data_IF_907305656028
#
_entry.id   IF_907305656028
#
_cell.length_a   1.000
_cell.length_b   1.000
_cell.length_c   1.000
_cell.angle_alpha   90.00
_cell.angle_beta   90.00
_cell.angle_gamma   90.00
#
_symmetry.space_group_name_H-M   'P 1'
#
loop_
_entity.id
_entity.type
_entity.pdbx_description
1 polymer ?
#
# COMPACT_ATOMS: atom_id res chain seq x y z
N UNK A 1 -13.78 -22.48 4.43
CA UNK A 1 -13.01 -21.34 3.97
C UNK A 1 -14.19 -20.26 3.02
N UNK A 2 -14.73 -19.14 3.23
CA UNK A 2 -15.28 -18.27 2.38
C UNK A 2 -14.51 -17.42 1.52
N UNK A 3 -14.48 -17.99 0.42
CA UNK A 3 -13.18 -17.30 -0.79
C UNK A 3 -14.35 -15.81 -0.94
N UNK A 4 -14.24 -14.99 0.13
CA UNK A 4 -14.68 -13.25 -0.66
C UNK A 4 -13.60 -12.72 -0.64
N UNK A 5 -14.42 -11.75 -1.79
CA UNK A 5 -13.70 -11.14 -2.24
C UNK A 5 -14.56 -9.86 -2.17
N UNK A 6 -13.48 -8.87 -1.51
CA UNK A 6 -13.74 -7.59 -0.84
C UNK A 6 -13.02 -6.38 -2.21
N UNK A 7 -13.59 -5.75 -2.37
CA UNK A 7 -13.90 -3.90 -2.96
C UNK A 7 -14.36 -2.87 -2.48
N UNK A 8 -13.13 -1.95 -2.57
CA UNK A 8 -13.21 -0.17 -1.99
C UNK A 8 -13.36 0.82 -2.96
N UNK A 9 -14.42 1.14 -3.33
CA UNK A 9 -13.96 2.61 -4.14
C UNK A 9 -13.82 3.88 -3.33
N UNK A 10 -12.30 4.39 -3.49
CA UNK A 10 -12.05 5.54 -2.85
C UNK A 10 -12.39 5.15 -0.90
N UNK A 11 -13.23 6.50 -1.11
CA UNK A 11 -13.41 6.67 0.61
C UNK A 11 -14.63 5.62 0.84
N UNK A 12 -15.78 5.30 -0.20
CA UNK A 12 -16.77 4.25 -0.23
C UNK A 12 -16.46 3.45 0.87
N UNK A 13 -17.65 2.67 1.26
CA UNK A 13 -17.57 1.27 2.17
C UNK A 13 -17.25 0.37 1.56
N UNK A 14 -16.28 -0.51 1.63
CA UNK A 14 -16.20 -1.68 1.33
C UNK A 14 -17.37 -2.50 1.12
N UNK A 15 -17.13 -3.69 0.26
CA UNK A 15 -18.37 -4.89 -0.33
C UNK A 15 -17.80 -5.83 -0.50
N UNK A 16 -18.80 -6.99 -0.74
CA UNK A 16 -17.96 -8.23 -0.88
C UNK A 16 -18.80 -8.65 -2.41
N UNK A 17 -18.07 -9.92 -3.18
CA UNK A 17 -18.78 -9.89 -4.08
C UNK A 17 -20.27 -10.70 -4.17
N UNK A 18 -20.73 -11.16 -2.67
CA UNK A 18 -22.05 -11.15 -2.65
C UNK A 18 -23.43 -10.27 -2.50
N UNK A 19 -22.31 -9.05 -2.30
CA UNK A 19 -23.30 -7.71 -2.12
C UNK A 19 -23.60 -7.64 -3.75
N UNK A 20 -22.51 -7.87 -4.49
CA UNK A 20 -22.80 -7.51 -6.02
C UNK A 20 -23.91 -8.42 -6.84
N UNK A 21 -23.83 -10.11 -6.63
CA UNK A 21 -24.58 -10.79 -6.96
C UNK A 21 -24.67 -11.70 -5.85
N UNK A 22 -25.43 -12.43 -5.55
CA UNK A 22 -25.44 -13.61 -4.61
C UNK A 22 -24.71 -14.95 -4.78
N UNK A 23 -24.46 -14.97 -6.41
CA UNK A 23 -24.37 -16.24 -7.06
C UNK A 23 -22.60 -16.73 -7.41
N UNK A 24 -21.79 -15.53 -7.45
CA UNK A 24 -20.68 -14.97 -7.66
C UNK A 24 -20.07 -15.63 -6.88
N UNK A 25 -18.58 -16.39 -7.16
CA UNK A 25 -17.75 -17.14 -6.48
C UNK A 25 -16.23 -16.92 -6.95
N UNK A 26 -15.46 -16.62 -6.20
CA UNK A 26 -13.71 -16.80 -6.65
C UNK A 26 -13.95 -17.80 -6.30
N UNK A 27 -12.62 -18.37 -8.21
CA UNK A 27 -12.49 -19.63 -7.55
C UNK A 27 -10.78 -19.71 -7.56
N UNK A 28 -10.33 -18.67 -8.02
CA UNK A 28 -8.85 -18.72 -8.60
C UNK A 28 -8.48 -17.33 -8.37
N UNK A 29 -7.43 -17.08 -7.49
CA UNK A 29 -6.62 -15.34 -7.65
C UNK A 29 -5.03 -16.00 -8.28
N UNK A 30 -4.66 -15.46 -9.56
CA UNK A 30 -3.09 -15.69 -9.63
C UNK A 30 -2.32 -14.70 -10.14
N UNK A 31 -1.78 -14.05 -9.53
CA UNK A 31 -0.45 -12.94 -9.41
C UNK A 31 1.26 -13.64 -9.72
N UNK A 32 2.02 -12.75 -10.80
CA UNK A 32 3.19 -12.82 -10.76
C UNK A 32 3.66 -11.79 -11.00
N UNK A 33 4.53 -11.87 -10.02
CA UNK A 33 5.93 -9.96 -9.84
C UNK A 33 6.52 -9.91 -11.17
N UNK A 34 6.47 -8.63 -11.79
CA UNK A 34 7.57 -8.30 -13.23
C UNK A 34 8.61 -7.87 -12.52
N UNK A 35 9.79 -7.44 -13.21
CA UNK A 35 10.94 -6.78 -12.33
C UNK A 35 11.65 -6.65 -14.26
N UNK A 36 11.52 -5.48 -14.03
CA UNK A 36 12.54 -4.75 -14.87
C UNK A 36 14.29 -4.21 -14.86
N UNK A 37 14.73 -5.16 -15.76
CA UNK A 37 16.74 -4.55 -15.50
C UNK A 37 17.23 -3.93 -16.57
N UNK A 38 17.64 -2.55 -16.62
CA UNK A 38 18.07 -1.80 -17.51
C UNK A 38 19.42 -2.04 -17.20
N UNK A 39 19.89 -2.55 -18.62
CA UNK A 39 21.28 -3.19 -18.74
C UNK A 39 21.81 -1.64 -19.67
N UNK A 40 23.11 -1.11 -19.16
CA UNK A 40 23.81 -0.06 -20.59
C UNK A 40 24.74 -1.11 -21.21
N UNK A 41 24.69 -0.66 -22.97
CA UNK A 41 25.70 -1.47 -23.46
C UNK A 41 26.75 -0.29 -23.76
N UNK A 42 27.77 -0.94 -24.40
CA UNK A 42 29.48 -0.14 -24.67
C UNK A 42 29.63 -1.20 -25.85
N UNK A 43 29.47 0.21 -26.83
CA UNK A 43 29.92 -0.83 -28.69
C UNK A 43 31.06 -1.49 -28.55
N UNK A 44 31.57 -1.25 -27.74
CA UNK A 44 33.06 -2.02 -27.90
C UNK A 44 33.65 -2.97 -27.33
N UNK A 45 32.80 -3.22 -25.97
CA UNK A 45 33.11 -4.53 -25.12
C UNK A 45 31.84 -5.66 -25.29
N UNK A 46 32.07 -6.82 -25.17
CA UNK A 46 31.23 -7.64 -24.79
C UNK A 46 30.36 -8.15 -23.25
N UNK A 47 28.86 -8.00 -23.58
CA UNK A 47 28.46 -8.06 -22.22
C UNK A 47 27.86 -6.40 -22.01
N UNK A 48 27.08 -5.97 -21.26
CA UNK A 48 26.01 -5.23 -21.27
C UNK A 48 26.19 -4.77 -19.30
N UNK A 49 26.62 -3.78 -18.73
CA UNK A 49 26.60 -3.24 -17.15
C UNK A 49 25.93 -3.06 -17.25
N UNK A 50 25.06 -4.10 -15.71
CA UNK A 50 23.70 -3.66 -14.98
C UNK A 50 23.99 -2.17 -14.82
N UNK A 51 22.77 -1.59 -14.20
CA UNK A 51 22.30 0.10 -14.33
C UNK A 51 21.37 0.30 -13.00
N UNK A 52 20.21 -0.48 -13.12
CA UNK A 52 19.50 -0.64 -12.26
C UNK A 52 18.31 -1.49 -12.70
N UNK A 53 17.21 -1.34 -11.57
CA UNK A 53 16.11 -2.08 -11.14
C UNK A 53 15.13 -1.75 -11.13
N UNK A 54 13.62 -1.91 -11.27
CA UNK A 54 12.38 -1.44 -11.38
C UNK A 54 11.31 -2.33 -11.16
N UNK A 55 10.59 -2.29 -10.21
CA UNK A 55 8.98 -3.14 -9.85
C UNK A 55 8.27 -2.46 -11.19
N UNK A 56 7.73 -3.76 -11.99
CA UNK A 56 6.98 -3.67 -12.97
C UNK A 56 5.78 -3.51 -12.61
N UNK A 57 4.15 -2.65 -13.38
CA UNK A 57 2.90 -3.04 -13.29
C UNK A 57 2.59 -4.61 -12.84
N UNK A 58 1.89 -4.85 -11.88
CA UNK A 58 1.54 -6.71 -12.11
C UNK A 58 0.03 -6.94 -12.45
N UNK A 59 -0.36 -7.73 -12.72
CA UNK A 59 -1.37 -8.30 -13.42
C UNK A 59 -2.13 -9.24 -12.58
N UNK A 60 -3.02 -8.86 -11.81
CA UNK A 60 -3.71 -9.96 -10.41
C UNK A 60 -5.14 -10.44 -11.51
N UNK A 61 -4.78 -11.85 -12.14
CA UNK A 61 -5.86 -12.79 -12.56
C UNK A 61 -7.12 -13.55 -11.49
N UNK A 62 -7.74 -12.87 -11.27
CA UNK A 62 -9.16 -13.21 -10.97
C UNK A 62 -10.05 -13.84 -11.71
N UNK A 63 -10.20 -15.51 -11.22
CA UNK A 63 -11.43 -16.20 -12.48
C UNK A 63 -12.63 -15.86 -11.22
N UNK A 64 -13.24 -15.88 -11.91
CA UNK A 64 -14.88 -15.72 -11.42
C UNK A 64 -15.82 -16.93 -12.01
N UNK A 65 -16.83 -17.75 -11.43
CA UNK A 65 -17.60 -18.29 -11.41
C UNK A 65 -18.98 -17.90 -11.30
N UNK A 66 -20.24 -17.63 -12.35
CA UNK A 66 -21.26 -17.09 -11.66
C UNK A 66 -22.51 -18.28 -12.13
N UNK A 67 -23.02 -18.60 -11.08
CA UNK A 67 -24.77 -19.24 -11.69
C UNK A 67 -25.85 -18.24 -11.74
N UNK A 68 -26.32 -18.68 -13.04
CA UNK A 68 -27.96 -18.41 -13.03
C UNK A 68 -28.64 -18.95 -13.50
N UNK A 69 -29.83 -18.41 -13.09
CA UNK A 69 -30.86 -19.63 -13.23
C UNK A 69 -32.38 -19.36 -14.56
N UNK A 70 -32.07 -17.82 -14.93
CA UNK A 70 -32.52 -17.70 -16.16
C UNK A 70 -32.08 -16.68 -16.85
N UNK A 71 -32.17 -16.96 -17.81
CA UNK A 71 -31.50 -15.60 -18.35
C UNK A 71 -31.21 -14.39 -18.53
N UNK A 72 -32.66 -13.86 -17.84
CA UNK A 72 -32.99 -12.65 -17.42
C UNK A 72 -31.56 -11.92 -16.79
N UNK A 73 -31.81 -13.41 -15.24
CA UNK A 73 -30.75 -13.04 -14.30
C UNK A 73 -29.65 -13.15 -14.69
N UNK A 74 -29.14 -13.70 -15.86
CA UNK A 74 -27.60 -13.60 -16.38
C UNK A 74 -27.21 -11.69 -17.27
N UNK A 75 -28.04 -11.63 -17.55
CA UNK A 75 -28.29 -10.19 -18.42
C UNK A 75 -28.35 -9.18 -17.29
N UNK A 76 -28.66 -9.36 -16.03
CA UNK A 76 -28.96 -8.40 -15.08
C UNK A 76 -27.45 -8.80 -13.97
N UNK A 77 -27.31 -9.73 -13.40
CA UNK A 77 -25.74 -9.88 -13.22
C UNK A 77 -24.73 -9.47 -13.40
N UNK A 78 -24.66 -9.51 -14.85
CA UNK A 78 -23.33 -9.17 -15.82
C UNK A 78 -23.46 -7.75 -16.07
N UNK A 79 -24.80 -7.10 -16.03
CA UNK A 79 -24.81 -5.58 -15.82
C UNK A 79 -24.12 -5.28 -14.99
N UNK A 80 -24.57 -5.52 -13.46
CA UNK A 80 -24.24 -5.30 -12.17
C UNK A 80 -22.36 -5.39 -11.99
N UNK A 81 -21.98 -6.61 -12.41
CA UNK A 81 -20.81 -7.31 -12.42
C UNK A 81 -19.86 -6.15 -13.23
N UNK A 82 -20.23 -5.45 -14.54
CA UNK A 82 -19.74 -4.88 -15.34
C UNK A 82 -19.42 -3.51 -14.83
N UNK A 83 -20.87 -2.84 -14.42
CA UNK A 83 -20.74 -1.56 -13.66
C UNK A 83 -20.10 -1.62 -12.03
N UNK A 84 -19.73 -2.62 -11.78
CA UNK A 84 -18.94 -2.71 -10.34
C UNK A 84 -17.22 -2.77 -10.79
N UNK A 85 -17.06 -3.53 -11.65
CA UNK A 85 -15.59 -4.02 -12.11
C UNK A 85 -15.25 -2.66 -12.75
N UNK A 86 -15.67 -2.23 -13.43
CA UNK A 86 -15.61 -1.18 -14.69
C UNK A 86 -15.68 0.16 -14.61
N UNK A 87 -14.73 0.06 -13.38
CA UNK A 87 -14.68 2.04 -12.97
C UNK A 87 -13.28 2.67 -13.20
N UNK A 88 -13.46 3.98 -13.37
CA UNK A 88 -12.72 4.40 -14.08
C UNK A 88 -11.35 5.52 -13.27
N UNK A 89 -11.79 4.99 -11.77
CA UNK A 89 -10.77 5.24 -10.92
C UNK A 89 -10.07 3.93 -10.22
N UNK A 90 -9.00 4.29 -9.29
CA UNK A 90 -8.17 2.99 -8.90
C UNK A 90 -9.21 2.49 -7.60
N UNK A 91 -9.53 1.01 -7.70
CA UNK A 91 -9.74 0.77 -6.57
C UNK A 91 -9.28 -0.50 -5.96
N UNK A 92 -9.84 -0.86 -4.24
CA UNK A 92 -8.92 -1.76 -3.78
C UNK A 92 -9.52 -2.74 -3.86
N UNK A 93 -8.34 -3.87 -3.99
CA UNK A 93 -9.22 -5.66 -3.64
C UNK A 93 -8.14 -6.17 -2.54
N UNK A 94 -9.28 -7.01 -2.25
CA UNK A 94 -8.91 -7.72 -1.26
C UNK A 94 -9.12 -9.46 -0.80
N UNK A 95 -8.93 -10.19 -0.40
CA UNK A 95 -9.29 -11.64 -0.45
C UNK A 95 -9.50 -11.98 1.42
N UNK A 96 -10.44 -13.22 1.39
CA UNK A 96 -10.54 -13.68 2.63
C UNK A 96 -9.66 -14.20 3.23
N UNK A 97 -8.37 -14.51 2.31
CA UNK A 97 -6.91 -15.75 2.94
C UNK A 97 -6.08 -14.33 2.90
N UNK A 98 -6.02 -13.05 2.15
CA UNK A 98 -4.75 -12.19 2.13
C UNK A 98 -5.83 -10.59 3.43
N UNK A 99 -6.43 -11.39 4.08
CA UNK A 99 -7.12 -9.73 4.64
C UNK A 99 -6.22 -8.88 4.76
N UNK A 100 -5.30 -9.02 5.53
CA UNK A 100 -4.22 -7.56 5.66
C UNK A 100 -3.61 -7.05 4.28
N UNK A 101 -3.56 -7.79 3.62
CA UNK A 101 -2.99 -7.52 2.22
C UNK A 101 -4.12 -6.61 1.35
N UNK A 102 -3.69 -5.71 1.07
CA UNK A 102 -4.54 -5.10 -0.16
C UNK A 102 -3.68 -4.62 -1.51
N UNK A 103 -4.37 -4.29 -2.41
CA UNK A 103 -4.33 -4.32 -3.64
C UNK A 103 -5.11 -3.31 -4.68
N UNK A 104 -4.04 -2.15 -5.89
CA UNK A 104 -4.75 -0.79 -5.47
C UNK A 104 -4.73 -1.25 -7.42
N UNK A 105 -5.91 -1.51 -7.68
CA UNK A 105 -5.83 -1.88 -9.13
C UNK A 105 -6.92 -1.04 -9.86
N UNK A 106 -6.80 -1.63 -11.40
CA UNK A 106 -7.89 -0.99 -12.22
C UNK A 106 -8.14 -2.55 -13.40
N UNK A 107 -9.66 -2.00 -13.63
CA UNK A 107 -9.83 -3.66 -14.49
C UNK A 107 -9.54 -3.24 -16.02
N UNK A 108 -8.94 -4.16 -16.58
CA UNK A 108 -8.82 -4.70 -17.98
C UNK A 108 -9.98 -4.97 -18.57
N UNK A 109 -10.07 -4.53 -19.94
CA UNK A 109 -11.83 -5.04 -20.51
C UNK A 109 -11.64 -6.77 -20.37
N UNK A 110 -13.07 -7.08 -20.24
CA UNK A 110 -13.14 -8.31 -19.84
C UNK A 110 -14.41 -9.02 -20.32
N UNK A 111 -14.72 -10.06 -20.91
CA UNK A 111 -16.17 -10.54 -21.23
C UNK A 111 -16.50 -11.86 -20.36
N UNK A 112 -18.05 -11.32 -20.48
CA UNK A 112 -18.66 -12.71 -19.32
C UNK A 112 -19.49 -13.27 -20.21
N UNK A 113 -19.32 -14.57 -20.82
CA UNK A 113 -20.15 -15.66 -21.47
C UNK A 113 -20.15 -16.90 -20.97
N UNK A 114 -21.17 -17.52 -21.08
CA UNK A 114 -21.62 -18.87 -20.49
C UNK A 114 -20.60 -19.92 -21.12
N UNK A 115 -20.30 -21.02 -20.44
CA UNK A 115 -19.27 -21.89 -20.43
C UNK A 115 -19.64 -22.55 -21.60
N UNK A 116 -20.78 -22.77 -21.98
CA UNK A 116 -21.55 -23.80 -23.03
C UNK A 116 -22.70 -23.56 -23.37
N UNK A 117 -23.57 -23.26 -25.02
CA UNK A 117 -24.74 -23.00 -24.97
C UNK A 117 -25.81 -23.84 -24.14
N UNK A 118 -26.67 -23.10 -23.66
CA UNK A 118 -27.85 -23.09 -22.49
C UNK A 118 -26.90 -23.52 -21.12
N UNK A 119 -25.54 -23.41 -21.49
CA UNK A 119 -25.56 -23.37 -19.64
C UNK A 119 -26.03 -22.10 -18.95
N UNK A 120 -26.07 -22.94 -17.63
CA UNK A 120 -26.68 -21.92 -16.58
C UNK A 120 -25.04 -21.51 -15.46
N UNK A 121 -24.25 -21.83 -15.92
CA UNK A 121 -23.06 -20.96 -15.69
C UNK A 121 -21.99 -20.28 -16.55
N UNK A 122 -21.18 -19.38 -15.93
CA UNK A 122 -20.01 -19.06 -16.45
C UNK A 122 -19.46 -18.44 -15.35
N UNK A 123 -17.76 -18.86 -16.63
CA UNK A 123 -16.44 -18.84 -16.01
C UNK A 123 -16.27 -17.99 -16.70
N UNK A 124 -15.37 -16.89 -15.91
CA UNK A 124 -14.97 -15.67 -16.22
C UNK A 124 -13.70 -14.99 -16.20
N UNK A 125 -12.53 -14.45 -16.24
CA UNK A 125 -11.07 -14.02 -15.59
C UNK A 125 -11.44 -12.65 -16.14
N UNK A 126 -11.41 -11.84 -15.00
CA UNK A 126 -10.86 -10.49 -14.59
C UNK A 126 -9.32 -10.24 -14.45
N UNK A 127 -8.60 -9.50 -15.73
CA UNK A 127 -7.45 -9.08 -15.21
C UNK A 127 -7.42 -7.48 -14.91
N UNK A 128 -6.85 -7.74 -13.26
CA UNK A 128 -6.87 -6.52 -12.36
C UNK A 128 -5.02 -6.07 -12.97
N UNK A 129 -5.15 -4.64 -13.46
CA UNK A 129 -3.44 -4.11 -13.86
C UNK A 129 -4.29 -3.77 -12.74
N UNK A 130 -2.49 -4.05 -11.43
CA UNK A 130 -1.60 -3.16 -10.35
C UNK A 130 -0.63 -2.24 -11.01
N UNK A 131 -1.02 -0.67 -11.47
CA UNK A 131 0.03 -0.02 -12.08
C UNK A 131 1.15 0.29 -10.94
N UNK A 132 1.14 -0.25 -9.28
CA UNK A 132 2.55 0.11 -8.54
C UNK A 132 3.26 -1.27 -8.46
N UNK A 133 2.56 -2.24 -9.02
CA UNK A 133 3.01 -3.55 -9.02
C UNK A 133 3.12 -3.97 -7.19
N UNK A 134 2.90 -3.03 -6.58
CA UNK A 134 3.45 -3.61 -5.23
C UNK A 134 2.09 -3.93 -3.88
N UNK A 135 1.86 -4.87 -3.37
CA UNK A 135 1.09 -4.86 -2.18
C UNK A 135 1.21 -4.21 -1.25
N UNK A 136 0.25 -3.93 -0.22
CA UNK A 136 -0.06 -3.04 0.46
C UNK A 136 -0.74 -3.82 1.79
N UNK A 137 -0.04 -2.76 3.29
CA UNK A 137 -0.97 -3.42 4.76
C UNK A 137 -2.31 -2.91 4.21
N UNK A 138 -3.24 -3.47 5.12
CA UNK A 138 -4.78 -3.29 4.83
C UNK A 138 -4.68 -1.65 5.90
N UNK A 139 -4.22 -2.33 7.25
CA UNK A 139 -3.65 -1.24 7.73
C UNK A 139 -2.44 -0.39 7.85
N UNK A 140 -2.15 1.24 8.51
CA UNK A 140 -0.88 1.75 8.52
C UNK A 140 -0.21 1.44 9.66
N UNK A 141 0.92 1.38 9.88
CA UNK A 141 1.60 1.19 10.64
C UNK A 141 1.52 1.62 12.31
N UNK A 142 0.76 2.67 12.37
CA UNK A 142 0.52 3.31 13.77
C UNK A 142 -0.62 2.71 14.02
N UNK A 143 -1.49 1.98 13.63
CA UNK A 143 -2.80 1.64 13.38
C UNK A 143 -2.67 -0.20 13.86
N UNK A 144 -1.82 -0.95 13.17
CA UNK A 144 -1.51 -2.13 13.90
C UNK A 144 -1.00 -2.96 14.95
N UNK A 145 -1.66 -3.41 16.07
CA UNK A 145 -1.58 -3.99 16.82
C UNK A 145 -1.51 -5.27 17.17
N UNK A 146 -1.06 -6.28 17.80
CA UNK A 146 -1.57 -7.72 18.23
C UNK A 146 -2.74 -8.00 18.13
N UNK A 147 -3.72 -7.32 18.57
CA UNK A 147 -5.19 -7.53 18.51
C UNK A 147 -6.07 -7.62 17.38
N UNK A 148 -5.05 -6.29 16.55
CA UNK A 148 -5.96 -5.45 14.97
C UNK A 148 -5.24 -5.19 13.98
N UNK A 149 -5.27 -6.09 13.38
CA UNK A 149 -4.32 -5.87 11.68
C UNK A 149 -3.06 -6.99 11.81
N UNK A 150 -2.74 -7.54 13.04
CA UNK A 150 -1.82 -8.62 12.86
C UNK A 150 -2.71 -9.84 11.93
N UNK A 151 -1.80 -10.48 10.80
CA UNK A 151 -1.95 -11.51 10.40
C UNK A 151 -0.43 -12.27 9.34
N UNK A 152 -1.25 -13.15 9.02
CA UNK A 152 -0.24 -13.88 8.20
C UNK A 152 -0.01 -12.69 7.12
N UNK A 153 1.54 -13.27 6.34
CA UNK A 153 1.96 -12.35 5.15
C UNK A 153 2.53 -11.14 5.97
N UNK A 154 2.61 -10.33 6.95
CA UNK A 154 2.93 -9.24 7.28
C UNK A 154 4.28 -9.36 7.51
N UNK A 155 5.02 -9.88 8.06
CA UNK A 155 6.36 -10.21 8.59
C UNK A 155 7.14 -9.76 10.08
N UNK A 156 5.55 -9.71 11.21
CA UNK A 156 5.12 -9.51 12.02
C UNK A 156 5.59 -10.44 13.08
N UNK A 157 5.73 -11.48 12.99
CA UNK A 157 5.44 -12.56 13.48
C UNK A 157 6.38 -12.77 14.95
N UNK A 158 7.56 -12.10 14.51
CA UNK A 158 8.83 -12.33 15.83
C UNK A 158 9.18 -11.34 16.36
N UNK A 159 8.59 -10.34 15.98
CA UNK A 159 8.85 -8.24 16.37
C UNK A 159 8.25 -8.02 17.32
N UNK A 160 8.58 -8.54 19.03
CA UNK A 160 7.69 -8.32 20.33
C UNK A 160 7.81 -6.30 20.42
N UNK A 161 6.62 -6.01 20.74
CA UNK A 161 6.58 -4.80 21.30
C UNK A 161 6.63 -3.53 20.48
N UNK A 162 5.62 -3.93 19.36
CA UNK A 162 5.90 -3.12 17.98
C UNK A 162 5.12 -1.40 18.15
N UNK A 163 5.90 -0.93 18.23
CA UNK A 163 5.20 0.63 18.47
C UNK A 163 5.84 1.40 17.10
N UNK A 164 5.06 2.69 17.09
CA UNK A 164 5.14 3.62 15.93
C UNK A 164 4.44 5.02 16.81
N UNK A 165 4.67 5.17 18.21
CA UNK A 165 4.04 6.36 18.56
C UNK A 165 5.38 6.22 19.79
N UNK A 166 5.77 7.91 19.77
CA UNK A 166 6.95 7.67 20.47
C UNK A 166 6.63 9.33 21.39
N UNK A 167 6.79 9.09 22.80
CA UNK A 167 6.32 10.25 23.81
C UNK A 167 7.41 10.36 24.63
N UNK A 168 8.22 11.45 24.80
CA UNK A 168 9.13 12.14 25.58
C UNK A 168 10.34 11.05 25.99
N UNK A 169 10.91 11.12 24.85
CA UNK A 169 12.30 10.46 23.97
C UNK A 169 13.03 11.09 23.30
N UNK A 170 14.14 10.62 22.93
CA UNK A 170 14.79 11.30 21.79
C UNK A 170 15.93 10.58 20.79
N UNK A 171 15.46 9.35 21.81
CA UNK A 171 16.31 8.33 20.48
C UNK A 171 14.85 6.83 20.41
N UNK A 172 14.98 6.30 19.80
CA UNK A 172 14.00 4.89 19.36
C UNK A 172 13.93 4.00 18.35
N UNK A 173 13.35 3.01 18.20
CA UNK A 173 13.64 2.37 16.89
C UNK A 173 12.57 1.91 16.29
N UNK A 174 12.12 2.64 14.93
CA UNK A 174 11.47 1.97 14.10
C UNK A 174 11.63 0.77 12.93
N UNK A 175 10.48 0.14 13.13
CA UNK A 175 10.77 -1.14 12.26
C UNK A 175 9.82 -1.07 11.28
N UNK A 176 10.70 -1.39 9.96
CA UNK A 176 9.86 -1.18 8.73
C UNK A 176 9.69 -2.84 8.24
N UNK A 177 8.17 -3.22 8.76
CA UNK A 177 7.80 -5.12 8.16
C UNK A 177 7.97 -5.15 6.87
N UNK A 178 7.93 -3.94 6.06
CA UNK A 178 8.04 -4.39 3.85
C UNK A 178 9.33 -5.00 4.09
N UNK A 179 8.80 -5.52 2.52
CA UNK A 179 9.87 -6.15 1.64
C UNK A 179 10.85 -5.69 1.23
N UNK A 180 10.76 -4.24 1.02
CA UNK A 180 11.39 -2.91 0.81
C UNK A 180 11.64 -1.38 1.90
N UNK A 181 12.50 -1.17 1.09
CA UNK A 181 12.66 0.27 1.79
C UNK A 181 11.16 1.42 1.88
N UNK A 182 10.82 1.73 2.74
CA UNK A 182 9.75 2.91 2.42
C UNK A 182 10.87 4.19 2.42
N UNK A 183 10.72 4.49 0.94
CA UNK A 183 11.50 5.91 0.41
C UNK A 183 10.60 6.80 -0.14
N UNK A 184 9.96 7.88 0.77
CA UNK A 184 9.25 8.98 -0.10
C UNK A 184 9.90 9.79 -0.67
N UNK A 185 10.97 9.95 -0.83
CA UNK A 185 11.88 10.82 -2.25
C UNK A 185 12.01 10.04 -3.48
N UNK A 186 12.87 8.90 -3.52
CA UNK A 186 12.82 8.69 -4.89
C UNK A 186 12.17 7.60 -5.32
N UNK A 187 11.19 6.93 -4.24
CA UNK A 187 10.26 6.24 -4.73
C UNK A 187 8.46 6.55 -4.65
N UNK A 188 8.51 7.57 -4.15
CA UNK A 188 7.04 8.24 -3.49
C UNK A 188 6.23 7.20 -3.11
N UNK A 189 6.64 6.40 -2.10
CA UNK A 189 6.31 5.70 -0.89
C UNK A 189 5.72 6.40 0.03
N UNK A 190 4.54 6.48 0.78
CA UNK A 190 3.47 6.92 1.59
C UNK A 190 4.32 6.58 2.83
N UNK A 191 4.63 7.77 3.67
CA UNK A 191 5.71 8.02 4.76
C UNK A 191 4.85 9.03 5.40
N UNK A 192 4.28 9.31 6.33
CA UNK A 192 3.41 10.40 7.29
C UNK A 192 4.40 10.24 9.19
N UNK A 193 4.79 11.52 8.52
CA UNK A 193 5.51 11.69 10.26
C UNK A 193 4.68 13.03 11.13
N UNK A 194 4.17 12.67 12.19
CA UNK A 194 3.67 13.85 12.67
C UNK A 194 3.73 14.06 13.90
N UNK A 195 4.06 15.37 14.35
CA UNK A 195 4.70 15.45 15.78
C UNK A 195 4.45 17.01 16.14
N UNK A 196 4.52 16.68 17.79
CA UNK A 196 3.85 17.62 18.85
C UNK A 196 4.37 17.44 19.80
N UNK A 197 4.35 18.95 20.82
CA UNK A 197 4.65 18.59 21.92
C UNK A 197 6.49 19.29 21.77
N UNK A 198 6.36 20.61 20.87
CA UNK A 198 7.80 20.87 20.80
C UNK A 198 7.85 22.27 21.19
N UNK A 199 8.78 22.67 20.95
CA UNK A 199 9.14 24.13 21.42
C UNK A 199 10.74 24.74 20.59
N UNK A 200 10.50 25.74 19.25
CA UNK A 200 11.66 26.08 18.60
C UNK A 200 11.48 24.96 17.68
N UNK A 201 12.94 25.08 16.79
CA UNK A 201 12.80 24.07 16.11
C UNK A 201 12.95 22.76 16.53
N UNK A 202 12.89 21.39 15.17
CA UNK A 202 13.39 19.76 15.45
C UNK A 202 13.91 18.92 14.51
N UNK A 203 14.94 18.59 14.55
CA UNK A 203 15.57 17.62 13.80
C UNK A 203 15.41 16.25 14.36
N UNK A 204 14.85 15.56 12.84
CA UNK A 204 14.44 14.15 13.17
C UNK A 204 15.70 13.44 12.28
N UNK A 205 16.55 12.22 12.56
CA UNK A 205 17.49 11.90 12.28
C UNK A 205 17.54 10.36 11.72
N UNK A 206 17.33 9.60 11.20
CA UNK A 206 17.25 8.13 10.65
C UNK A 206 18.79 8.11 10.70
N UNK A 207 19.22 7.36 11.77
CA UNK A 207 21.04 6.91 11.82
C UNK A 207 21.37 5.87 11.41
N UNK A 208 20.50 4.95 10.78
CA UNK A 208 20.37 3.63 9.92
C UNK A 208 21.27 3.65 8.45
N UNK A 209 20.28 4.66 7.83
CA UNK A 209 20.95 5.26 6.31
C UNK A 209 21.19 6.85 6.01
N UNK A 210 21.33 7.57 7.61
CA UNK A 210 22.08 8.77 7.70
C UNK A 210 20.74 9.56 7.13
N UNK A 211 19.73 9.54 6.31
CA UNK A 211 18.50 10.34 6.54
C UNK A 211 18.05 11.31 7.37
N UNK A 212 17.96 13.18 7.22
CA UNK A 212 17.54 13.59 8.44
C UNK A 212 16.83 14.32 7.78
N UNK A 213 15.88 15.17 8.28
CA UNK A 213 14.76 16.07 8.05
C UNK A 213 14.64 17.08 9.61
N UNK A 214 15.00 18.56 9.01
CA UNK A 214 15.14 19.51 10.49
C UNK A 214 14.07 20.51 9.95
N UNK A 215 12.96 21.08 11.23
CA UNK A 215 12.75 22.17 11.12
C UNK A 215 13.00 23.25 11.71
N UNK A 216 13.21 24.31 10.92
CA UNK A 216 13.73 25.82 11.01
C UNK A 216 13.02 26.35 12.23
N UNK A 217 11.70 26.54 11.59
CA UNK A 217 11.22 27.61 11.73
C UNK A 217 10.88 27.46 13.36
N UNK A 218 9.53 28.61 14.04
CA UNK A 218 9.48 28.22 15.05
C UNK A 218 7.95 27.52 15.84
N UNK A 219 8.42 26.42 16.39
CA UNK A 219 7.25 25.78 17.00
C UNK A 219 6.58 26.26 18.52
N UNK A 220 5.55 26.38 18.50
CA UNK A 220 4.90 26.19 19.93
C UNK A 220 4.45 24.96 20.73
N UNK A 221 4.65 24.28 21.89
CA UNK A 221 4.01 23.21 22.04
C UNK A 221 2.94 22.50 21.92
N UNK A 222 1.88 23.61 21.27
CA UNK A 222 0.83 23.56 20.79
C UNK A 222 0.41 23.27 19.64
N UNK A 223 1.85 23.24 18.57
CA UNK A 223 1.78 23.16 17.09
C UNK A 223 1.82 21.72 16.79
N UNK A 224 1.31 21.50 15.43
CA UNK A 224 1.27 19.69 15.04
C UNK A 224 2.21 20.12 13.90
N UNK A 225 3.28 19.54 13.27
CA UNK A 225 3.76 19.30 12.24
C UNK A 225 3.88 18.23 11.71
N UNK A 226 3.39 17.96 10.72
CA UNK A 226 3.31 16.73 9.56
C UNK A 226 4.20 16.39 7.97
N UNK A 227 5.10 15.99 8.65
CA UNK A 227 6.13 15.52 7.34
C UNK A 227 4.99 14.75 6.90
N UNK A 228 4.67 14.43 5.03
CA UNK A 228 3.84 13.71 4.25
C UNK A 228 4.74 13.76 3.62
N UNK A 229 5.32 12.50 3.23
CA UNK A 229 6.31 12.04 2.15
C UNK A 229 7.71 13.20 2.47
N UNK A 230 7.74 14.43 1.44
CA UNK A 230 8.98 15.10 1.53
C UNK A 230 8.12 16.47 1.58
N UNK A 231 6.20 16.93 2.14
CA UNK A 231 6.21 17.94 2.09
C UNK A 231 5.73 17.94 3.44
N UNK A 232 6.13 19.30 4.15
CA UNK A 232 6.01 19.63 5.61
C UNK A 232 4.73 20.67 6.19
N UNK A 233 3.86 20.20 6.35
CA UNK A 233 2.72 21.12 6.88
C UNK A 233 2.48 21.27 8.71
N UNK A 234 2.62 22.90 8.71
CA UNK A 234 2.64 23.08 10.35
C UNK A 234 0.73 23.64 10.43
N UNK A 235 0.20 22.88 11.53
CA UNK A 235 -1.17 23.35 11.92
C UNK A 235 -1.96 23.27 10.20
N UNK A 236 -1.81 21.84 9.39
CA UNK A 236 -2.42 22.12 8.32
C UNK A 236 -2.33 22.81 7.28
N UNK A 237 -1.43 23.97 7.41
CA UNK A 237 -1.05 24.74 6.68
C UNK A 237 0.42 24.17 5.76
N UNK A 238 0.86 24.08 4.34
CA UNK A 238 2.22 24.29 3.67
C UNK A 238 3.09 24.77 4.40
N UNK A 239 4.08 24.21 4.99
CA UNK A 239 4.94 24.98 5.61
C UNK A 239 6.46 23.96 5.54
N UNK A 240 6.94 23.88 4.10
CA UNK A 240 7.86 23.34 3.96
C UNK A 240 9.39 24.80 3.63
N UNK A 241 8.65 25.43 3.56
CA UNK A 241 9.95 26.75 2.98
C UNK A 241 10.71 26.79 4.65
N UNK A 242 10.12 26.56 5.64
CA UNK A 242 10.53 26.85 7.64
C UNK A 242 11.91 25.46 7.48
N UNK A 243 11.97 24.59 6.67
CA UNK A 243 12.43 23.13 6.29
C UNK A 243 14.07 23.37 6.07
N UNK A 244 14.78 22.24 6.08
CA UNK A 244 16.15 21.92 5.47
C UNK A 244 15.56 21.20 3.85
N UNK A 245 14.26 20.80 3.71
CA UNK A 245 13.62 20.14 2.58
C UNK A 245 14.45 18.84 2.37
N UNK A 246 14.74 18.45 3.86
CA UNK A 246 15.39 16.92 3.85
C UNK A 246 14.20 15.63 3.97
N UNK A 247 14.41 14.16 3.91
CA UNK A 247 13.45 13.60 4.25
C UNK A 247 14.14 12.31 5.35
N UNK A 248 13.24 11.58 5.43
CA UNK A 248 12.89 10.12 6.08
C UNK A 248 12.92 9.41 5.30
N UNK A 249 13.69 8.37 4.74
CA UNK A 249 13.95 6.85 4.73
C UNK A 249 13.72 6.00 5.97
N UNK A 250 12.86 4.86 5.06
CA UNK A 250 13.31 3.50 6.42
C UNK A 250 13.47 2.15 5.48
N UNK A 251 14.90 2.27 5.77
CA UNK A 251 15.20 0.50 5.53
C UNK A 251 14.68 -0.36 5.87
N UNK A 252 14.75 -1.33 5.71
CA UNK A 252 13.87 -2.89 5.72
C UNK A 252 14.21 -3.25 7.18
N UNK A 253 13.67 -3.45 7.97
CA UNK A 253 13.69 -3.69 9.33
C UNK A 253 13.48 -2.59 10.48
N UNK A 254 14.63 -3.48 11.50
CA UNK A 254 14.59 -1.59 12.72
C UNK A 254 15.57 -0.42 12.24
N UNK A 255 15.01 0.14 12.36
CA UNK A 255 15.83 1.94 11.87
C UNK A 255 16.05 2.60 13.02
N UNK A 256 16.95 3.06 13.31
CA UNK A 256 16.99 3.57 14.41
C UNK A 256 16.71 5.35 14.24
N UNK A 257 15.79 5.78 14.88
CA UNK A 257 15.87 7.36 15.32
C UNK A 257 16.06 7.91 16.05
N UNK A 258 16.75 9.36 16.22
CA UNK A 258 17.17 10.28 16.76
C UNK A 258 16.44 11.78 16.50
N UNK A 259 15.96 12.30 18.16
CA UNK A 259 16.12 13.51 18.16
C UNK A 259 16.68 14.35 18.43
N UNK A 260 16.50 15.87 18.11
CA UNK A 260 17.97 16.56 19.20
C UNK A 260 17.41 17.21 20.07
N UNK A 261 16.02 17.20 20.22
CA UNK A 261 15.25 17.32 21.36
C UNK A 261 13.65 16.50 21.69
N UNK A 262 13.28 16.31 22.68
CA UNK A 262 12.05 15.58 23.07
C UNK A 262 10.57 15.95 22.18
N UNK A 263 9.92 14.85 22.08
CA UNK A 263 8.97 15.57 21.28
C UNK A 263 7.88 14.44 21.27
N UNK A 264 6.71 13.97 20.97
CA UNK A 264 5.72 13.17 20.99
C UNK A 264 5.73 13.35 18.98
N UNK A 265 5.65 12.31 19.01
CA UNK A 265 6.08 11.82 17.40
C UNK A 265 5.33 10.18 16.78
N UNK A 266 4.57 10.58 15.61
CA UNK A 266 4.16 9.10 15.41
C UNK A 266 4.68 9.02 13.68
N UNK A 267 5.20 7.40 13.47
CA UNK A 267 5.56 7.28 12.06
C UNK A 267 4.22 6.29 11.24
N UNK A 268 3.77 6.75 10.54
CA UNK A 268 2.17 6.07 10.04
C UNK A 268 2.67 5.76 8.14
N UNK A 269 2.66 4.76 8.14
CA UNK A 269 2.98 3.84 6.16
C UNK A 269 2.50 2.79 6.65
N UNK A 270 2.00 2.64 5.78
CA UNK A 270 1.65 0.75 4.66
C UNK A 270 3.18 0.17 4.78
N UNK A 271 2.99 -0.89 5.20
CA UNK A 271 3.66 -1.38 4.59
C UNK A 271 3.66 -1.98 3.49
N UNK A 272 4.80 -2.47 2.47
CA UNK A 272 5.05 -2.73 1.02
C UNK A 272 5.52 -4.01 1.04
N UNK A 273 4.84 -4.87 0.27
CA UNK A 273 4.93 -6.47 -0.38
C UNK A 273 5.17 -6.35 -1.84
N UNK A 274 6.16 -6.79 -2.07
CA UNK A 274 6.62 -7.06 -3.58
C UNK A 274 6.51 -8.80 -4.21
N UNK A 275 6.04 -9.72 -3.13
CA UNK A 275 5.68 -10.80 -3.33
C UNK A 275 4.55 -11.10 -3.01
#
# INVERSE_FOLDING_TARGET
>A
MDNDFYIKYGNSPEFSLKDITSNLTLLKLDENPSIANVYQNNVMQDGETWNYTTYQPTTVNCTFLLWFSTWQDYLLAKHDIMQTFMQKELFRIRTDIDKQIVRYVRTAPFVITPDEEGSNWATFTVAFENPSGMKYSYLKSDQISQTNGWGYGLNLANVPNLNYHFNNQTSFKVFNASDIAVDPYFQKHDLKITIKSVNGGLTVRNTTNGTSWAFKGSLNINDTVVLDGINTYKNNNYDSMETDFGYIKLEKGWNEITLDKVADITFSFPFIYTF
#
